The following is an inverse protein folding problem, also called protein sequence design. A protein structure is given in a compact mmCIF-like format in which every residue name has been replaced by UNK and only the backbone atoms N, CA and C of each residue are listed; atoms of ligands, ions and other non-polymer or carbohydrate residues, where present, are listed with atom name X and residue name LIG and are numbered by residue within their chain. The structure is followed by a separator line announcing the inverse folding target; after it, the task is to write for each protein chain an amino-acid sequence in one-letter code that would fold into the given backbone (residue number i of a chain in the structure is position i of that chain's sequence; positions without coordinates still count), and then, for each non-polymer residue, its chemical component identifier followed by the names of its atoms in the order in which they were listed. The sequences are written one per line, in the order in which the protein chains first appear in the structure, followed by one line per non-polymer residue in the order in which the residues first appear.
data_IF_359945523654
#
_entry.id   IF_359945523654
#
_cell.length_a   1.000
_cell.length_b   1.000
_cell.length_c   1.000
_cell.angle_alpha   90.00
_cell.angle_beta   90.00
_cell.angle_gamma   90.00
#
_symmetry.space_group_name_H-M   'P 1'
#
loop_
_entity.id
_entity.type
_entity.pdbx_description
1 polymer ?
#
# COMPACT_ATOMS: atom_id res chain seq x y z
N UNK A 1 -15.20 -15.93 -10.03
CA UNK A 1 -15.01 -15.94 -8.21
C UNK A 1 -15.85 -15.03 -7.55
N UNK A 2 -16.03 -15.43 -6.49
CA UNK A 2 -16.41 -14.34 -5.36
C UNK A 2 -15.55 -14.67 -4.59
N UNK A 3 -15.23 -12.77 -3.94
CA UNK A 3 -13.97 -12.68 -2.89
C UNK A 3 -14.85 -13.72 -1.54
N UNK A 4 -14.64 -14.05 -0.39
CA UNK A 4 -14.46 -14.95 0.28
C UNK A 4 -15.39 -14.11 1.23
N UNK A 5 -15.80 -14.33 2.64
CA UNK A 5 -16.45 -13.57 3.61
C UNK A 5 -15.97 -11.99 3.95
N UNK A 6 -14.58 -12.69 4.61
CA UNK A 6 -13.53 -11.81 5.44
C UNK A 6 -13.28 -10.22 4.44
N UNK A 7 -13.79 -10.44 2.92
CA UNK A 7 -13.40 -9.37 1.92
C UNK A 7 -14.79 -8.26 2.17
N UNK A 8 -16.18 -9.02 2.19
CA UNK A 8 -17.17 -8.49 2.94
C UNK A 8 -17.17 -8.08 4.21
N UNK A 9 -17.07 -8.91 5.15
CA UNK A 9 -17.04 -8.74 6.72
C UNK A 9 -16.33 -7.58 7.11
N UNK A 10 -15.44 -7.68 6.56
CA UNK A 10 -13.95 -6.00 7.32
C UNK A 10 -13.99 -5.04 6.65
N UNK A 11 -14.76 -5.06 5.20
CA UNK A 11 -14.22 -4.17 4.00
C UNK A 11 -15.45 -2.81 4.16
N UNK A 12 -16.82 -2.86 4.38
CA UNK A 12 -17.44 -2.07 5.03
C UNK A 12 -18.91 -2.05 5.16
N UNK A 13 -19.16 -0.80 5.83
CA UNK A 13 -21.00 -1.09 6.15
C UNK A 13 -21.62 -0.46 5.36
N UNK A 14 -21.70 -0.84 3.84
CA UNK A 14 -22.75 -0.53 2.76
C UNK A 14 -22.58 -1.87 1.89
N UNK A 15 -23.77 -1.66 0.65
CA UNK A 15 -24.22 -2.22 -0.64
C UNK A 15 -22.49 -1.74 -1.29
N UNK A 16 -21.92 -3.22 -1.64
CA UNK A 16 -20.56 -3.04 -2.37
C UNK A 16 -20.70 -1.99 -3.94
N UNK A 17 -21.53 -2.39 -4.20
CA UNK A 17 -22.09 -1.98 -5.63
C UNK A 17 -22.40 -0.58 -5.43
N UNK A 18 -22.90 -0.11 -4.86
CA UNK A 18 -23.11 1.38 -4.44
C UNK A 18 -21.99 2.04 -4.33
N UNK A 19 -21.01 1.42 -3.29
CA UNK A 19 -19.72 2.19 -3.22
C UNK A 19 -19.13 2.25 -4.42
N UNK A 20 -18.97 0.91 -5.09
CA UNK A 20 -17.66 1.73 -6.19
C UNK A 20 -18.61 1.98 -7.67
N UNK A 21 -19.47 2.46 -7.42
CA UNK A 21 -20.61 3.19 -8.13
C UNK A 21 -20.28 4.49 -7.77
N UNK A 22 -20.01 5.02 -6.76
CA UNK A 22 -19.92 6.90 -6.06
C UNK A 22 -18.16 6.78 -6.20
N UNK A 23 -17.48 5.46 -6.06
CA UNK A 23 -15.97 5.16 -5.94
C UNK A 23 -15.51 5.94 -8.18
N UNK A 24 -16.39 4.98 -8.26
CA UNK A 24 -16.07 5.69 -9.97
C UNK A 24 -16.96 6.75 -10.41
N UNK A 25 -17.41 7.33 -9.71
CA UNK A 25 -18.02 8.53 -9.80
C UNK A 25 -17.33 9.92 -9.45
N UNK A 26 -16.87 9.78 -8.43
CA UNK A 26 -15.86 10.57 -7.84
C UNK A 26 -14.61 10.51 -8.71
N UNK A 27 -14.26 9.71 -9.17
CA UNK A 27 -12.81 9.05 -10.23
C UNK A 27 -13.15 9.79 -11.40
N UNK A 28 -14.20 10.08 -12.15
CA UNK A 28 -15.01 11.10 -13.21
C UNK A 28 -14.72 11.95 -12.95
N UNK A 29 -15.43 12.47 -12.22
CA UNK A 29 -14.53 14.38 -11.99
C UNK A 29 -13.84 14.42 -11.60
N UNK A 30 -12.94 13.92 -10.86
CA UNK A 30 -11.35 14.12 -10.92
C UNK A 30 -10.46 14.13 -11.56
N UNK A 31 -10.26 13.28 -12.81
CA UNK A 31 -9.54 13.34 -13.54
C UNK A 31 -10.26 13.25 -15.13
N UNK A 32 -9.67 14.34 -16.00
CA UNK A 32 -10.09 14.30 -17.56
C UNK A 32 -9.98 13.15 -18.12
N UNK A 33 -10.75 13.23 -19.20
CA UNK A 33 -10.41 12.27 -20.63
C UNK A 33 -8.97 12.19 -20.86
N UNK A 34 -8.42 11.14 -20.84
CA UNK A 34 -6.71 10.98 -21.15
C UNK A 34 -6.04 10.99 -20.10
N UNK A 35 -5.99 11.01 -19.05
CA UNK A 35 -5.32 11.55 -17.41
C UNK A 35 -5.16 10.36 -16.71
N UNK A 36 -6.24 9.58 -16.83
CA UNK A 36 -6.10 8.13 -16.16
C UNK A 36 -5.53 7.02 -16.46
N UNK A 37 -4.74 6.13 -17.09
CA UNK A 37 -4.77 4.86 -17.52
C UNK A 37 -5.40 4.22 -17.12
N UNK A 38 -6.19 3.85 -15.80
CA UNK A 38 -7.43 3.10 -15.73
C UNK A 38 -8.63 2.94 -15.67
N UNK A 39 -9.02 4.27 -15.60
CA UNK A 39 -10.49 4.26 -16.75
C UNK A 39 -10.19 4.36 -17.86
N UNK A 40 -9.41 4.36 -18.79
CA UNK A 40 -9.27 4.45 -19.92
C UNK A 40 -9.59 2.45 -20.35
N UNK A 41 -8.43 1.81 -19.38
CA UNK A 41 -8.52 0.40 -19.45
C UNK A 41 -9.92 0.18 -19.17
N UNK A 42 -10.92 0.47 -18.41
CA UNK A 42 -12.18 0.32 -18.04
C UNK A 42 -12.78 0.36 -19.37
N UNK A 43 -12.86 1.62 -19.69
CA UNK A 43 -13.98 1.90 -20.39
C UNK A 43 -13.62 1.64 -22.23
N UNK A 44 -12.23 1.53 -22.76
CA UNK A 44 -11.78 0.98 -24.04
C UNK A 44 -11.39 0.05 -23.96
N UNK A 45 -10.92 -0.32 -23.20
CA UNK A 45 -10.53 -2.33 -22.98
C UNK A 45 -8.91 -2.14 -23.29
N UNK A 46 -8.06 -1.13 -23.25
CA UNK A 46 -7.00 -0.79 -23.73
C UNK A 46 -6.53 0.75 -22.88
N UNK A 47 -4.94 0.00 -22.94
CA UNK A 47 -3.99 1.69 -22.46
C UNK A 47 -3.98 2.14 -23.96
N UNK A 48 -4.16 3.56 -23.44
CA UNK A 48 -3.36 4.44 -24.41
C UNK A 48 -1.78 5.04 -24.48
N UNK A 49 -1.17 5.28 -26.01
CA UNK A 49 0.07 5.12 -26.33
C UNK A 49 -0.06 6.72 -26.19
N UNK A 50 1.71 6.86 -25.41
CA UNK A 50 2.38 7.96 -25.20
C UNK A 50 2.42 7.87 -23.93
N UNK A 51 3.26 9.41 -23.53
CA UNK A 51 3.10 9.44 -21.75
C UNK A 51 2.14 9.68 -20.93
N UNK A 52 2.00 8.75 -19.81
CA UNK A 52 0.96 8.10 -18.81
C UNK A 52 -0.55 7.90 -19.68
N UNK A 53 0.05 7.45 -20.34
CA UNK A 53 -1.60 6.67 -21.15
C UNK A 53 -1.43 5.09 -20.51
N UNK A 54 -0.26 4.71 -20.04
CA UNK A 54 0.19 3.02 -19.25
C UNK A 54 0.72 3.08 -17.81
N UNK A 55 0.49 2.16 -16.98
CA UNK A 55 1.19 2.17 -16.02
C UNK A 55 2.82 1.52 -15.95
N UNK A 56 3.57 2.25 -15.34
CA UNK A 56 4.91 2.23 -15.27
C UNK A 56 5.53 0.96 -15.36
N UNK A 57 4.62 -0.21 -14.79
CA UNK A 57 5.05 -1.16 -14.38
C UNK A 57 4.75 -2.16 -16.25
N UNK A 58 4.03 -1.30 -16.84
CA UNK A 58 3.86 -2.00 -18.42
C UNK A 58 4.87 -1.06 -19.07
N UNK A 59 6.15 -0.39 -18.43
CA UNK A 59 7.03 0.11 -19.14
C UNK A 59 7.79 -0.52 -19.83
N UNK A 60 7.88 -1.11 -20.99
CA UNK A 60 9.20 -2.01 -21.64
C UNK A 60 10.58 -1.78 -20.75
N UNK A 61 10.95 -0.21 -21.36
CA UNK A 61 12.27 0.25 -20.72
C UNK A 61 12.46 0.29 -19.17
N UNK A 62 11.36 0.31 -18.55
CA UNK A 62 11.26 0.27 -16.91
C UNK A 62 11.44 -1.08 -16.39
N UNK A 63 10.70 -1.78 -17.20
CA UNK A 63 10.81 -3.19 -16.94
C UNK A 63 12.51 -4.39 -17.50
N UNK A 64 12.68 -3.55 -18.50
CA UNK A 64 14.16 -3.75 -19.00
C UNK A 64 15.36 -3.37 -18.20
N UNK A 65 15.17 -2.16 -17.49
CA UNK A 65 16.32 -1.46 -16.76
C UNK A 65 15.90 -2.67 -15.55
N UNK A 66 14.74 -2.71 -15.14
CA UNK A 66 14.45 -3.81 -13.76
C UNK A 66 15.58 -5.37 -13.78
N UNK A 67 15.40 -5.47 -15.23
CA UNK A 67 15.41 -6.69 -15.22
C UNK A 67 17.29 -7.01 -15.18
N UNK A 68 17.70 -5.86 -16.00
CA UNK A 68 18.93 -5.69 -15.76
C UNK A 68 20.16 -5.42 -14.46
N UNK A 69 18.96 -5.23 -13.32
CA UNK A 69 19.41 -4.99 -11.85
C UNK A 69 19.53 -6.28 -11.42
N UNK A 70 19.33 -7.49 -12.26
CA UNK A 70 19.22 -9.14 -11.65
C UNK A 70 17.96 -9.05 -10.95
N UNK A 71 17.60 -10.60 -11.13
CA UNK A 71 16.06 -11.23 -11.17
C UNK A 71 16.82 -11.77 -9.96
N UNK A 72 17.60 -12.26 -9.17
CA UNK A 72 18.35 -13.09 -8.15
C UNK A 72 18.10 -12.10 -6.75
N UNK A 73 17.63 -10.79 -6.94
CA UNK A 73 17.58 -9.92 -5.76
C UNK A 73 16.02 -9.89 -6.05
N UNK A 74 15.38 -10.64 -6.54
CA UNK A 74 13.46 -10.88 -6.36
C UNK A 74 13.60 -12.12 -5.76
N UNK A 75 12.99 -12.59 -3.99
CA UNK A 75 12.88 -13.75 -3.29
C UNK A 75 11.26 -13.90 -3.65
N UNK A 76 10.93 -14.59 -3.90
CA UNK A 76 9.61 -14.59 -3.99
C UNK A 76 9.38 -16.15 -2.43
N UNK A 77 8.09 -15.44 -2.00
CA UNK A 77 8.16 -16.68 -0.75
C UNK A 77 6.39 -16.78 -0.67
N UNK A 78 6.22 -17.93 -0.71
CA UNK A 78 4.88 -18.22 -0.44
C UNK A 78 4.21 -18.64 0.13
N UNK A 79 3.56 -18.30 1.42
CA UNK A 79 2.89 -18.24 3.26
C UNK A 79 2.65 -16.64 3.68
N UNK A 80 1.69 -17.23 4.63
CA UNK A 80 0.78 -16.47 5.05
C UNK A 80 2.01 -15.31 5.10
N UNK A 81 1.72 -13.73 5.14
CA UNK A 81 2.57 -12.76 5.31
C UNK A 81 2.94 -12.19 6.75
N UNK A 82 2.16 -12.66 8.12
CA UNK A 82 2.01 -12.46 9.77
C UNK A 82 3.59 -13.56 9.88
N UNK A 83 3.11 -15.10 9.17
CA UNK A 83 4.44 -15.85 9.19
C UNK A 83 5.45 -15.34 8.50
N UNK A 84 5.99 -14.57 7.19
CA UNK A 84 7.41 -14.22 6.57
C UNK A 84 7.65 -13.23 7.43
N UNK A 85 6.84 -11.96 8.10
CA UNK A 85 7.44 -11.13 8.97
C UNK A 85 8.06 -11.71 10.28
N UNK A 86 7.48 -12.71 10.84
CA UNK A 86 8.20 -13.46 12.14
C UNK A 86 9.57 -14.12 11.63
N UNK A 87 9.47 -14.98 10.62
CA UNK A 87 10.99 -15.85 9.81
C UNK A 87 11.75 -14.85 9.09
N UNK A 88 11.39 -13.61 9.15
CA UNK A 88 12.62 -12.29 8.85
C UNK A 88 13.06 -11.84 10.02
N UNK A 89 12.62 -12.17 11.13
CA UNK A 89 12.90 -11.14 12.26
C UNK A 89 13.96 -11.49 12.97
N UNK A 90 15.19 -10.72 12.79
CA UNK A 90 16.31 -11.24 13.10
C UNK A 90 17.18 -11.58 12.24
N UNK A 91 16.87 -11.95 11.31
CA UNK A 91 17.37 -12.47 9.72
C UNK A 91 17.85 -11.00 9.10
N UNK A 92 17.16 -9.98 8.76
CA UNK A 92 17.46 -9.28 8.04
C UNK A 92 16.92 -7.67 8.29
N UNK A 93 17.11 -6.44 8.43
CA UNK A 93 16.42 -5.28 8.50
C UNK A 93 15.70 -4.82 7.15
N UNK A 94 14.77 -4.02 6.81
CA UNK A 94 14.21 -3.88 5.50
C UNK A 94 14.11 -2.36 5.61
N UNK A 95 14.52 -1.40 4.55
CA UNK A 95 14.40 -0.09 4.86
C UNK A 95 12.85 0.58 4.27
N UNK A 96 12.00 -0.59 3.45
CA UNK A 96 10.75 -0.97 3.30
C UNK A 96 9.98 -1.48 3.40
N UNK A 97 8.67 -1.70 4.25
CA UNK A 97 7.78 -2.92 4.20
C UNK A 97 6.82 -2.12 3.52
N UNK A 98 5.94 -2.76 2.69
CA UNK A 98 4.45 -2.20 1.78
C UNK A 98 3.74 -2.91 1.68
N UNK A 99 2.41 -3.01 2.48
CA UNK A 99 1.48 -3.97 3.06
C UNK A 99 0.37 -4.33 2.18
N UNK A 100 0.29 -3.54 0.97
CA UNK A 100 -0.49 -3.49 0.18
C UNK A 100 -1.95 -3.07 1.10
N UNK A 101 -3.19 -3.52 0.81
CA UNK A 101 -4.47 -3.47 1.82
C UNK A 101 -4.80 -4.81 2.48
N UNK A 102 -3.80 -5.65 2.78
CA UNK A 102 -4.13 -6.48 3.84
C UNK A 102 -4.92 -6.01 5.40
N UNK A 103 -5.05 -4.88 5.45
CA UNK A 103 -6.08 -3.93 6.67
C UNK A 103 -7.55 -4.44 6.84
N UNK A 104 -7.68 -4.13 5.32
CA UNK A 104 -8.85 -4.66 4.69
C UNK A 104 -9.81 -6.30 5.14
N UNK A 105 -8.74 -6.69 5.51
CA UNK A 105 -8.96 -8.59 5.12
C UNK A 105 -8.84 -8.90 7.18
N UNK A 106 -8.74 -8.31 7.73
CA UNK A 106 -8.36 -8.42 9.44
C UNK A 106 -9.04 -7.32 10.34
N UNK A 107 -9.05 -7.99 11.67
CA UNK A 107 -9.77 -7.11 12.44
C UNK A 107 -8.60 -5.88 12.79
N UNK A 108 -8.83 -4.53 13.41
CA UNK A 108 -7.66 -4.24 13.42
C UNK A 108 -6.90 -4.04 14.77
N UNK A 109 -7.02 -5.35 15.84
CA UNK A 109 -6.33 -5.57 16.72
C UNK A 109 -5.29 -6.78 16.28
N UNK A 110 -5.20 -7.55 15.63
CA UNK A 110 -4.87 -8.74 14.75
C UNK A 110 -3.77 -7.72 13.63
N UNK A 111 -4.45 -6.32 13.09
CA UNK A 111 -3.46 -5.14 11.93
C UNK A 111 -2.18 -4.71 13.42
N UNK A 112 -3.13 -4.10 14.35
CA UNK A 112 -2.03 -3.76 15.33
C UNK A 112 -0.91 -4.38 15.98
N UNK A 113 -0.98 -6.11 15.82
CA UNK A 113 -0.27 -7.01 16.53
C UNK A 113 1.04 -7.44 15.01
N UNK A 114 0.34 -7.03 13.93
CA UNK A 114 1.10 -7.43 13.02
C UNK A 114 2.10 -6.36 12.55
N UNK A 115 1.46 -5.23 12.88
CA UNK A 115 2.58 -3.49 12.98
C UNK A 115 3.78 -3.85 14.11
N UNK A 116 3.31 -4.45 15.28
CA UNK A 116 4.01 -4.39 16.08
C UNK A 116 5.72 -5.77 15.44
N UNK A 117 5.02 -6.63 14.68
CA UNK A 117 6.37 -7.66 14.16
C UNK A 117 6.97 -7.03 13.12
N UNK A 118 6.01 -6.45 11.92
CA UNK A 118 6.96 -5.16 10.77
C UNK A 118 7.91 -4.19 11.65
N UNK A 119 7.41 -3.38 12.53
CA UNK A 119 8.35 -2.88 12.90
C UNK A 119 9.28 -3.37 13.50
N UNK A 120 9.65 -4.65 14.22
CA UNK A 120 10.68 -5.87 14.71
C UNK A 120 11.88 -5.89 13.06
N UNK A 121 11.14 -5.90 12.23
CA UNK A 121 12.29 -5.92 10.94
C UNK A 121 12.46 -4.70 10.08
N UNK A 122 12.30 -3.38 10.52
CA UNK A 122 12.64 -2.23 10.18
C UNK A 122 13.89 -1.80 10.60
N UNK A 123 14.89 -1.33 9.55
CA UNK A 123 15.75 -0.81 10.01
C UNK A 123 15.67 0.35 10.68
N UNK A 124 16.60 1.55 11.65
CA UNK A 124 15.91 2.76 12.38
C UNK A 124 15.78 3.36 11.05
N UNK A 125 14.59 4.49 11.00
CA UNK A 125 13.83 5.13 10.51
C UNK A 125 13.44 4.66 9.50
N UNK A 126 13.20 3.20 9.04
CA UNK A 126 12.54 2.50 8.05
C UNK A 126 11.15 2.78 7.57
N UNK A 127 10.45 2.57 6.52
CA UNK A 127 9.24 3.33 6.63
C UNK A 127 8.15 1.71 6.22
N UNK A 128 7.12 2.02 6.70
CA UNK A 128 5.67 0.89 6.31
C UNK A 128 4.76 1.94 5.53
N UNK A 129 4.76 1.37 4.09
CA UNK A 129 3.97 2.27 3.48
C UNK A 129 2.35 1.43 3.57
N UNK A 130 1.20 1.59 4.51
CA UNK A 130 -0.05 1.16 4.31
C UNK A 130 -0.83 1.63 3.05
N UNK A 131 -1.84 0.79 2.83
CA UNK A 131 -3.07 1.33 1.57
C UNK A 131 -4.34 0.70 2.24
N UNK A 132 -6.03 1.60 2.30
CA UNK A 132 -6.89 1.16 3.09
C UNK A 132 -7.98 1.21 1.71
N UNK A 133 -8.28 0.23 1.14
CA UNK A 133 -9.16 -0.04 0.15
C UNK A 133 -10.79 0.68 0.38
N UNK A 134 -11.13 -0.17 1.43
CA UNK A 134 -12.84 -0.13 1.47
C UNK A 134 -12.85 0.23 3.76
N UNK A 135 -12.02 -0.45 4.23
CA UNK A 135 -12.51 -0.83 5.42
C UNK A 135 -12.92 0.37 6.23
N UNK A 136 -13.71 0.52 7.26
CA UNK A 136 -14.34 1.67 8.08
C UNK A 136 -13.14 1.98 9.34
N UNK A 137 -12.09 1.31 9.13
CA UNK A 137 -11.21 2.06 10.37
C UNK A 137 -10.32 3.20 10.16
N UNK A 138 -9.76 3.91 11.09
CA UNK A 138 -8.25 4.56 10.75
C UNK A 138 -7.16 4.05 10.14
N UNK A 139 -6.82 3.43 9.17
CA UNK A 139 -5.35 3.02 9.05
C UNK A 139 -4.15 3.67 9.70
N UNK A 140 -4.24 4.98 9.26
CA UNK A 140 -3.13 6.05 10.55
C UNK A 140 -3.71 6.42 11.97
N UNK A 141 -4.62 6.24 12.37
CA UNK A 141 -4.70 5.88 13.78
C UNK A 141 -4.51 4.41 14.16
N UNK A 142 -3.91 3.04 13.87
CA UNK A 142 -3.99 1.71 13.74
C UNK A 142 -2.27 2.06 13.86
N UNK A 143 -1.83 2.16 12.80
CA UNK A 143 0.07 2.66 12.94
C UNK A 143 0.67 3.63 13.78
N UNK A 144 -0.12 4.85 14.27
CA UNK A 144 0.27 5.33 15.10
C UNK A 144 0.46 4.79 16.56
N UNK A 145 -0.29 3.90 16.61
CA UNK A 145 -0.19 2.82 18.07
C UNK A 145 1.31 2.62 17.99
N UNK A 146 2.28 2.44 16.74
CA UNK A 146 3.47 1.86 17.10
C UNK A 146 4.90 2.25 16.10
N UNK A 147 4.37 3.39 15.20
CA UNK A 147 4.71 3.76 14.12
C UNK A 147 4.82 5.41 14.57
N UNK A 148 5.76 5.91 13.67
CA UNK A 148 5.39 7.94 13.38
C UNK A 148 5.12 7.83 12.00
N UNK A 149 3.71 8.45 11.69
CA UNK A 149 3.02 9.06 11.13
C UNK A 149 3.06 9.88 10.13
N UNK A 150 3.86 10.02 9.11
CA UNK A 150 3.58 11.03 8.13
C UNK A 150 2.62 11.29 7.43
N UNK A 151 2.07 12.45 8.03
CA UNK A 151 0.48 12.61 7.62
C UNK A 151 0.50 13.42 6.58
N UNK A 152 1.92 14.52 6.04
CA UNK A 152 1.73 15.04 5.00
C UNK A 152 2.08 14.54 3.42
N UNK A 153 2.95 13.32 3.86
CA UNK A 153 3.82 12.46 3.00
C UNK A 153 2.44 11.63 2.89
N UNK A 154 1.42 10.89 3.52
CA UNK A 154 0.69 10.37 3.32
C UNK A 154 -0.68 10.65 2.67
N UNK A 155 -0.84 12.26 2.95
CA UNK A 155 -2.13 12.56 2.13
C UNK A 155 -1.65 13.05 0.75
N UNK A 156 0.08 13.62 0.38
CA UNK A 156 0.73 13.83 -1.13
C UNK A 156 0.43 12.73 -1.67
N UNK A 157 0.59 11.32 -1.19
CA UNK A 157 0.77 10.09 -2.00
C UNK A 157 -0.75 9.77 -2.39
N UNK A 158 -1.84 9.89 -0.96
CA UNK A 158 -3.07 9.75 -1.98
C UNK A 158 -3.26 10.38 -2.70
N UNK A 159 -3.21 12.18 -3.11
CA UNK A 159 -3.30 12.97 -4.08
C UNK A 159 -3.27 12.88 -5.00
N UNK A 160 -1.87 11.35 -5.44
CA UNK A 160 -1.41 11.20 -6.26
C UNK A 160 -1.74 9.77 -7.01
N UNK A 161 -2.84 9.45 -6.10
CA UNK A 161 -2.86 7.57 -6.54
C UNK A 161 -3.85 7.76 -7.83
N UNK A 162 -3.44 7.18 -8.60
CA UNK A 162 -4.62 7.25 -10.14
C UNK A 162 -5.32 5.87 -9.56
N UNK A 163 -5.06 5.17 -8.74
CA UNK A 163 -6.20 3.94 -8.98
C UNK A 163 -7.26 4.48 -8.41
N UNK A 164 -7.36 5.45 -7.71
CA UNK A 164 -8.83 6.03 -7.33
C UNK A 164 -9.76 5.62 -5.88
N UNK A 165 -9.06 3.94 -5.93
CA UNK A 165 -9.82 2.60 -4.95
C UNK A 165 -9.58 2.93 -3.45
N UNK A 166 -7.78 3.93 -2.95
CA UNK A 166 -7.60 3.81 -1.97
C UNK A 166 -8.15 4.72 -0.89
N UNK A 167 -8.81 4.21 -0.26
CA UNK A 167 -9.19 6.19 0.68
C UNK A 167 -8.59 6.34 1.33
N UNK A 168 -7.33 5.55 1.91
CA UNK A 168 -6.32 5.90 2.60
C UNK A 168 -4.89 5.41 2.53
N UNK A 169 -3.69 6.45 2.35
CA UNK A 169 -2.64 5.54 2.13
C UNK A 169 -2.01 6.20 3.14
N UNK A 170 -0.78 5.55 4.48
CA UNK A 170 -0.39 5.86 5.62
C UNK A 170 1.29 5.18 5.22
N UNK A 171 1.84 6.21 5.63
CA UNK A 171 3.23 6.22 5.57
C UNK A 171 3.62 6.60 6.88
N UNK A 172 4.37 5.32 7.46
CA UNK A 172 4.92 6.22 8.92
C UNK A 172 6.54 5.42 9.03
N UNK A 173 7.02 5.72 9.98
CA UNK A 173 8.31 5.82 10.17
C UNK A 173 8.86 5.02 11.39
N UNK A 174 9.96 4.14 11.67
CA UNK A 174 10.01 3.49 12.46
C UNK A 174 11.18 4.57 13.14
N UNK A 175 11.12 4.49 14.69
CA UNK A 175 11.35 5.21 15.51
C UNK A 175 13.33 5.30 15.02
N UNK A 176 13.64 6.65 14.80
CA UNK A 176 15.27 6.96 14.22
C UNK A 176 15.93 6.40 15.88
N UNK A 177 16.87 5.51 16.15
CA UNK A 177 17.99 5.66 16.76
C UNK A 177 18.10 6.98 17.64
N UNK A 178 18.00 7.62 18.96
CA UNK A 178 18.93 8.49 19.08
C UNK A 178 20.05 8.74 19.25
N UNK A 179 20.88 9.67 18.78
CA UNK A 179 22.24 9.71 18.85
C UNK A 179 22.47 9.61 19.92
N UNK A 180 23.39 8.69 20.43
CA UNK A 180 23.73 8.58 21.20
C UNK A 180 24.74 9.30 21.25
N UNK A 181 24.77 10.60 21.37
CA UNK A 181 25.55 12.20 21.48
C UNK A 181 27.05 11.34 22.86
N UNK A 182 27.93 10.80 21.50
CA UNK A 182 29.70 11.18 22.88
C UNK A 182 29.25 12.57 23.32
N UNK A 183 29.17 12.46 24.70
CA UNK A 183 30.20 13.39 25.58
C UNK A 183 31.55 12.95 25.71
N UNK A 184 32.69 13.23 25.07
CA UNK A 184 33.46 13.79 25.32
C UNK A 184 33.99 14.08 26.55
#
# INVERSE_FOLDING_TARGET
ERFGPAAVDYSMDREFGEHFAAVFGDALGRWAAGENYFLHQVFEGRYLDGPGGRPPCLDETAQAAARARGLERLVLRHQRFDEAVEALNGEATFDLVQTSNISDWMPVDALAALLVRVRGILAPGGVVLGRRLNGDHSLAAVFGRVLEVDEAFSAALLAQDRSFFYREVVVAHAPREASTGGRT
#
